data_IF_437340408156
#
_entry.id   IF_437340408156
#
_cell.length_a   1.000
_cell.length_b   1.000
_cell.length_c   1.000
_cell.angle_alpha   90.00
_cell.angle_beta   90.00
_cell.angle_gamma   90.00
#
_symmetry.space_group_name_H-M   'P 1'
#
loop_
_entity.id
_entity.type
_entity.pdbx_description
1 polymer ?
#
# COMPACT_ATOMS: atom_id res chain seq x y z
N UNK A 1 -15.92 -4.44 -1.20
CA UNK A 1 -14.34 -4.47 -0.91
C UNK A 1 -12.96 -4.64 -1.22
N UNK A 2 -12.12 -3.62 -0.90
CA UNK A 2 -10.95 -3.55 -1.41
C UNK A 2 -9.86 -5.20 -1.02
N UNK A 3 -10.05 -5.52 -2.10
CA UNK A 3 -9.41 -7.16 -2.17
C UNK A 3 -8.33 -6.35 -3.01
N UNK A 4 -6.98 -7.79 -2.53
CA UNK A 4 -5.23 -7.95 -2.91
C UNK A 4 -5.32 -7.96 -4.67
N UNK A 5 -6.28 -8.28 -5.74
CA UNK A 5 -6.92 -7.93 -7.04
C UNK A 5 -6.61 -6.40 -7.37
N UNK A 6 -7.95 -5.95 -6.83
CA UNK A 6 -8.09 -4.51 -7.03
C UNK A 6 -6.90 -3.73 -6.99
N UNK A 7 -6.59 -3.61 -5.67
CA UNK A 7 -5.38 -3.06 -5.21
C UNK A 7 -3.82 -3.36 -6.43
N UNK A 8 -3.97 -4.71 -6.75
CA UNK A 8 -2.73 -4.72 -7.38
C UNK A 8 -3.02 -4.00 -8.69
N UNK A 9 -4.30 -3.87 -9.28
CA UNK A 9 -4.47 -3.77 -10.63
C UNK A 9 -4.59 -1.94 -10.30
N UNK A 10 -4.77 -0.96 -9.71
CA UNK A 10 -4.76 -0.03 -9.28
C UNK A 10 -2.98 0.46 -9.17
N UNK A 11 -2.19 -0.16 -8.42
CA UNK A 11 -0.80 -0.30 -8.31
C UNK A 11 -0.17 -0.13 -9.73
N UNK A 12 -0.65 -1.63 -10.41
CA UNK A 12 0.19 -1.56 -11.83
C UNK A 12 -0.49 -0.82 -12.93
N UNK A 13 -1.80 -0.20 -12.67
CA UNK A 13 -2.07 1.04 -13.70
C UNK A 13 -1.30 2.27 -13.39
N UNK A 14 -1.24 2.91 -12.23
CA UNK A 14 -0.21 4.04 -12.12
C UNK A 14 1.23 3.62 -12.29
N UNK A 15 1.76 2.57 -12.15
CA UNK A 15 3.12 2.29 -12.28
C UNK A 15 3.42 2.37 -13.91
N UNK A 16 2.23 2.12 -15.02
CA UNK A 16 1.85 2.25 -16.56
C UNK A 16 1.99 3.76 -16.85
N UNK A 17 1.41 4.53 -16.31
CA UNK A 17 0.78 5.73 -16.40
C UNK A 17 1.90 6.63 -15.98
N UNK A 18 2.97 5.80 -14.90
CA UNK A 18 4.38 6.63 -14.94
C UNK A 18 5.50 6.73 -15.77
N UNK A 19 5.35 5.59 -16.78
CA UNK A 19 6.05 4.60 -17.56
C UNK A 19 7.13 3.85 -16.77
N UNK A 20 6.79 3.16 -15.73
CA UNK A 20 7.96 2.40 -14.92
C UNK A 20 7.63 0.82 -15.20
N UNK A 21 8.55 0.40 -15.38
CA UNK A 21 8.92 -0.79 -15.42
C UNK A 21 8.60 -1.62 -13.85
N UNK A 22 8.32 -2.99 -13.92
CA UNK A 22 8.52 -3.41 -12.08
C UNK A 22 9.99 -2.95 -11.67
N UNK A 23 11.58 -3.34 -12.40
CA UNK A 23 12.38 -3.08 -11.85
C UNK A 23 12.35 -1.63 -11.20
N UNK A 24 11.80 -0.49 -12.34
CA UNK A 24 12.69 0.53 -12.17
C UNK A 24 11.77 0.89 -10.98
N UNK A 25 10.32 0.68 -10.15
CA UNK A 25 9.35 0.59 -9.26
C UNK A 25 10.13 -0.49 -8.17
N UNK A 26 11.30 -1.08 -8.49
CA UNK A 26 12.05 -1.83 -7.24
C UNK A 26 12.86 -1.13 -6.82
N UNK A 27 13.60 -0.72 -7.56
CA UNK A 27 14.81 0.03 -7.61
C UNK A 27 13.97 1.51 -6.58
N UNK A 28 13.51 1.89 -7.14
CA UNK A 28 12.77 3.05 -6.47
C UNK A 28 12.11 3.00 -5.26
N UNK A 29 11.49 2.16 -4.65
CA UNK A 29 10.92 2.12 -3.75
C UNK A 29 11.92 0.51 -3.00
N UNK A 30 12.83 0.25 -3.17
CA UNK A 30 13.89 -0.39 -2.40
C UNK A 30 12.83 -1.84 -1.82
N UNK A 31 12.01 -2.32 -2.86
CA UNK A 31 11.48 -3.34 -2.72
C UNK A 31 11.67 -4.38 -3.73
N UNK A 32 11.77 -5.85 -3.58
CA UNK A 32 12.15 -7.00 -4.56
C UNK A 32 11.43 -6.69 -5.74
N UNK A 33 11.40 -6.62 -6.85
CA UNK A 33 10.65 -7.01 -7.96
C UNK A 33 9.57 -7.93 -8.02
N UNK A 34 10.07 -9.57 -7.49
CA UNK A 34 8.93 -10.06 -7.37
C UNK A 34 8.31 -9.54 -6.38
N UNK A 35 8.32 -8.98 -5.24
CA UNK A 35 7.02 -8.41 -4.30
C UNK A 35 6.40 -7.71 -5.22
N UNK A 36 6.87 -6.56 -5.82
CA UNK A 36 6.06 -5.82 -6.38
C UNK A 36 5.01 -6.43 -7.77
N UNK A 37 5.82 -7.71 -8.37
CA UNK A 37 5.03 -8.11 -8.81
C UNK A 37 4.12 -9.22 -8.65
N UNK A 38 4.17 -9.56 -7.16
CA UNK A 38 3.81 -10.25 -6.82
C UNK A 38 2.15 -9.30 -6.21
N UNK A 39 2.27 -8.18 -5.70
CA UNK A 39 1.47 -7.17 -5.16
C UNK A 39 0.39 -6.51 -6.46
N UNK A 40 1.04 -6.67 -7.41
CA UNK A 40 0.14 -6.29 -9.12
C UNK A 40 -0.50 -7.45 -9.33
N UNK A 41 -0.24 -8.78 -9.25
CA UNK A 41 -0.73 -9.93 -9.26
C UNK A 41 -2.23 -10.23 -8.13
N UNK A 42 -1.78 -9.30 -7.35
CA UNK A 42 -3.04 -9.55 -6.17
C UNK A 42 -2.44 -10.56 -5.57
N UNK A 43 -1.09 -11.38 -5.30
CA UNK A 43 -0.74 -12.72 -4.87
C UNK A 43 -0.88 -12.11 -3.34
N UNK A 44 0.35 -11.18 -2.79
CA UNK A 44 0.01 -10.76 -1.52
C UNK A 44 -0.21 -9.26 -1.31
N UNK A 45 -0.65 -8.93 -0.01
CA UNK A 45 -0.76 -7.88 0.23
C UNK A 45 0.28 -6.82 0.93
N UNK A 46 0.37 -5.70 0.54
CA UNK A 46 1.37 -5.20 1.16
C UNK A 46 1.38 -4.49 2.43
N UNK A 47 2.36 -4.50 3.23
CA UNK A 47 2.54 -4.09 4.49
C UNK A 47 2.21 -2.13 4.40
N UNK A 48 1.39 -1.66 5.27
CA UNK A 48 1.50 0.13 5.31
C UNK A 48 2.25 0.62 5.03
N UNK A 49 3.66 0.16 5.39
CA UNK A 49 5.35 0.48 4.79
C UNK A 49 5.29 0.48 3.70
N UNK A 50 5.35 -1.13 3.07
CA UNK A 50 5.30 -1.12 1.59
C UNK A 50 4.86 -0.40 0.72
N UNK A 51 3.24 -0.29 0.88
CA UNK A 51 2.22 0.38 0.46
C UNK A 51 2.17 1.94 0.26
N UNK A 52 3.08 2.70 1.86
CA UNK A 52 3.21 3.95 1.42
C UNK A 52 4.58 4.05 0.54
N UNK A 53 5.47 3.48 0.58
CA UNK A 53 6.37 3.52 -0.33
C UNK A 53 6.77 3.23 -2.09
N UNK A 54 5.34 3.08 -1.94
CA UNK A 54 4.91 2.61 -3.40
C UNK A 54 3.51 3.87 -3.84
N UNK A 55 2.87 3.73 -2.90
CA UNK A 55 2.65 5.18 -2.86
C UNK A 55 2.76 6.56 -3.14
N UNK A 56 4.12 6.87 -2.43
CA UNK A 56 5.06 8.08 -3.00
C UNK A 56 5.62 8.18 -3.84
N UNK A 57 5.83 6.98 -4.55
CA UNK A 57 6.78 6.57 -5.62
C UNK A 57 5.72 6.86 -6.83
N UNK A 58 4.74 6.93 -7.05
CA UNK A 58 3.61 6.51 -7.72
C UNK A 58 2.99 7.73 -7.88
N UNK A 59 2.89 8.78 -6.52
CA UNK A 59 2.44 10.17 -6.59
C UNK A 59 0.38 9.74 -6.41
N UNK A 60 0.40 8.31 -5.65
CA UNK A 60 -0.90 7.61 -5.55
C UNK A 60 -1.22 8.29 -3.61
N UNK A 61 -2.39 9.26 -4.17
CA UNK A 61 -2.97 9.34 -2.90
C UNK A 61 -3.82 8.38 -1.89
N UNK A 62 -2.88 7.93 -1.15
CA UNK A 62 -3.46 7.04 0.23
C UNK A 62 -5.16 6.96 0.31
N UNK A 63 -5.73 8.51 0.09
CA UNK A 63 -7.24 8.37 0.26
C UNK A 63 -7.79 7.53 -0.90
N UNK A 64 -7.51 8.18 -1.42
CA UNK A 64 -8.25 7.16 -2.95
C UNK A 64 -7.82 5.13 -2.86
N UNK A 65 -6.84 5.01 -2.30
CA UNK A 65 -6.77 3.20 -1.50
C UNK A 65 -7.99 3.56 -0.82
N UNK A 66 -8.11 4.43 0.58
CA UNK A 66 -8.91 4.07 2.04
C UNK A 66 -10.38 4.39 1.34
N UNK A 67 -10.91 4.92 0.40
CA UNK A 67 -12.30 4.87 -0.23
C UNK A 67 -13.19 3.45 -0.23
N UNK A 68 -12.36 2.70 0.37
CA UNK A 68 -12.83 1.19 0.62
C UNK A 68 -13.08 0.68 2.41
N UNK A 69 -12.10 1.56 3.11
CA UNK A 69 -12.35 0.76 4.35
C UNK A 69 -11.44 2.18 5.75
N UNK A 70 -12.24 3.38 6.09
CA UNK A 70 -12.30 3.58 7.15
C UNK A 70 -12.59 2.12 8.13
N UNK A 71 -11.93 1.69 8.86
CA UNK A 71 -12.05 1.03 9.88
C UNK A 71 -11.07 1.54 10.88
N UNK A 72 -11.53 2.62 11.61
CA UNK A 72 -11.69 3.43 12.54
C UNK A 72 -11.42 2.13 13.86
N UNK A 73 -10.01 1.69 14.02
CA UNK A 73 -9.48 1.12 15.50
C UNK A 73 -10.02 1.78 16.42
N UNK A 74 -11.36 2.06 16.84
CA UNK A 74 -10.92 2.75 18.56
C UNK A 74 -10.05 2.48 19.34
N UNK A 75 -9.13 3.25 19.19
CA UNK A 75 -7.97 3.30 20.51
C UNK A 75 -9.28 4.30 21.80
N UNK A 76 -9.71 3.10 22.01
CA UNK A 76 -10.15 3.38 23.13
C UNK A 76 -9.78 2.36 24.43
N UNK A 77 -9.15 2.59 24.74
CA UNK A 77 -8.08 1.75 26.83
C UNK A 77 -6.71 2.18 25.78
N UNK A 78 -5.48 2.51 26.67
CA UNK A 78 -5.57 2.73 28.39
C UNK A 78 -5.16 4.13 28.77
N UNK A 79 -6.09 5.11 28.63
CA UNK A 79 -5.73 6.40 30.15
C UNK A 79 -6.64 5.95 31.33
N UNK A 80 -6.20 5.11 32.23
CA UNK A 80 -6.58 4.61 33.66
C UNK A 80 -4.98 4.19 34.00
N UNK A 81 -4.29 4.63 34.99
CA UNK A 81 -3.69 5.06 35.53
C UNK A 81 -2.58 5.24 36.40
N UNK A 82 -1.30 6.43 36.36
CA UNK A 82 -0.21 5.74 37.25
C UNK A 82 -0.52 4.88 38.09
N UNK A 83 0.55 4.19 38.65
CA UNK A 83 0.69 3.20 40.16
C UNK A 83 0.95 4.30 40.96
N UNK A 84 0.00 4.49 41.56
CA UNK A 84 0.51 5.28 43.30
C UNK A 84 1.72 4.54 44.01
#
# INVERSE_FOLDING_TARGET
MLNKKTLGAIIKQKRNEAGMTQDQLSSATNLSRNYISDIENGRYMPSLNALSKIAICLDIDLNVLKMTEIQYKNFQNERRGSPC
#
